data_IF_059488616750
#
_entry.id   IF_059488616750
#
_cell.length_a   1.000
_cell.length_b   1.000
_cell.length_c   1.000
_cell.angle_alpha   90.00
_cell.angle_beta   90.00
_cell.angle_gamma   90.00
#
_symmetry.space_group_name_H-M   'P 1'
#
loop_
_entity.id
_entity.type
_entity.pdbx_description
1 polymer ?
#
# COMPACT_ATOMS: atom_id res chain seq x y z
N UNK A 1 25.17 54.05 -10.93
CA UNK A 1 23.47 53.43 -11.47
C UNK A 1 23.20 52.55 -12.66
N UNK A 2 23.95 53.72 -13.92
CA UNK A 2 24.28 53.05 -15.35
C UNK A 2 24.50 52.18 -15.62
N UNK A 3 25.72 51.58 -14.73
CA UNK A 3 26.68 50.38 -14.86
C UNK A 3 25.60 49.17 -14.73
N UNK A 4 24.85 49.04 -14.10
CA UNK A 4 23.32 47.50 -13.49
C UNK A 4 22.73 47.70 -14.99
N UNK A 5 22.56 48.34 -15.88
CA UNK A 5 21.57 48.78 -16.96
C UNK A 5 22.15 47.90 -18.24
N UNK A 6 23.42 48.00 -17.78
CA UNK A 6 24.63 47.54 -19.21
C UNK A 6 25.19 45.49 -18.45
N UNK A 7 24.73 45.58 -17.87
CA UNK A 7 24.99 43.98 -17.11
C UNK A 7 24.84 42.92 -17.93
N UNK A 8 25.08 41.95 -18.13
CA UNK A 8 23.81 40.61 -18.85
C UNK A 8 24.33 40.00 -17.64
N UNK A 9 22.69 39.82 -16.96
CA UNK A 9 22.53 38.76 -16.07
C UNK A 9 22.78 37.36 -16.35
N UNK A 10 23.85 37.25 -16.19
CA UNK A 10 24.91 35.57 -16.86
C UNK A 10 24.65 34.65 -15.58
N UNK A 11 22.54 34.59 -16.32
CA UNK A 11 22.03 33.42 -15.40
C UNK A 11 22.90 32.68 -15.07
N UNK A 12 22.52 32.11 -13.31
CA UNK A 12 23.18 31.14 -12.93
C UNK A 12 22.54 29.73 -13.49
N UNK A 13 22.85 29.27 -14.23
CA UNK A 13 22.58 28.20 -14.98
C UNK A 13 23.01 27.05 -13.86
N UNK A 14 21.48 26.36 -13.09
CA UNK A 14 22.04 25.44 -12.84
C UNK A 14 23.15 24.02 -13.41
N UNK A 15 23.73 23.02 -12.48
CA UNK A 15 24.49 22.26 -13.06
C UNK A 15 24.27 21.03 -14.00
N UNK A 16 22.72 21.32 -14.26
CA UNK A 16 21.99 20.31 -15.15
C UNK A 16 21.40 20.79 -16.78
N UNK A 17 23.15 20.53 -17.61
CA UNK A 17 22.91 20.75 -19.08
C UNK A 17 23.93 19.59 -19.88
N UNK A 18 23.42 18.94 -20.78
CA UNK A 18 23.53 18.90 -21.87
C UNK A 18 21.50 19.89 -22.37
N UNK A 19 21.27 20.63 -22.63
CA UNK A 19 20.26 21.12 -23.18
C UNK A 19 19.78 20.84 -24.64
N UNK A 20 18.65 20.57 -24.98
CA UNK A 20 18.62 20.41 -26.08
C UNK A 20 17.77 22.05 -26.95
N UNK A 21 19.03 22.15 -28.21
CA UNK A 21 19.13 23.31 -29.37
C UNK A 21 18.01 23.18 -30.07
N UNK A 22 16.68 23.33 -29.84
CA UNK A 22 16.15 23.02 -30.83
C UNK A 22 16.67 24.00 -32.11
N UNK A 23 17.28 25.11 -31.85
CA UNK A 23 18.10 26.10 -33.12
C UNK A 23 18.81 25.45 -34.18
N UNK A 24 19.39 24.39 -33.50
CA UNK A 24 20.34 23.61 -34.21
C UNK A 24 19.96 22.46 -34.90
N UNK A 25 18.95 22.08 -34.39
CA UNK A 25 17.99 21.21 -35.43
C UNK A 25 18.34 20.04 -35.58
N UNK A 26 18.68 18.96 -35.94
CA UNK A 26 19.19 17.61 -35.79
C UNK A 26 20.63 17.53 -35.48
N UNK A 27 21.27 18.40 -35.29
CA UNK A 27 22.88 18.10 -34.94
C UNK A 27 22.69 18.87 -33.46
N UNK A 28 21.58 19.85 -33.15
CA UNK A 28 21.26 19.94 -31.50
C UNK A 28 20.99 18.75 -30.83
N UNK A 29 19.73 17.81 -31.84
CA UNK A 29 19.01 16.66 -30.59
C UNK A 29 20.27 15.76 -30.82
N UNK A 30 21.34 15.58 -31.94
CA UNK A 30 22.51 14.39 -31.64
C UNK A 30 23.61 14.82 -30.39
N UNK A 31 24.02 16.16 -30.60
CA UNK A 31 24.60 16.70 -29.47
C UNK A 31 24.41 16.45 -27.83
N UNK A 32 22.78 16.77 -27.50
CA UNK A 32 22.17 16.25 -26.46
C UNK A 32 22.20 14.83 -26.18
N UNK A 33 21.70 13.92 -27.36
CA UNK A 33 21.73 12.67 -26.27
C UNK A 33 23.37 12.10 -26.85
N UNK A 34 24.33 12.70 -27.28
CA UNK A 34 25.54 12.45 -27.08
C UNK A 34 26.16 12.96 -25.90
N UNK A 35 25.85 13.58 -25.37
CA UNK A 35 26.07 14.30 -23.55
C UNK A 35 25.27 14.00 -22.85
N UNK A 36 24.34 12.67 -22.73
CA UNK A 36 23.57 11.99 -21.84
C UNK A 36 24.53 11.37 -21.04
N UNK A 37 25.09 11.18 -20.17
CA UNK A 37 25.54 10.68 -19.17
C UNK A 37 25.31 9.77 -18.04
N UNK A 38 24.97 8.22 -18.31
CA UNK A 38 24.42 7.43 -17.99
C UNK A 38 25.75 6.59 -16.72
N UNK A 39 26.78 7.23 -16.46
CA UNK A 39 27.33 6.96 -15.18
C UNK A 39 27.21 7.63 -14.36
N UNK A 40 26.45 8.15 -13.82
CA UNK A 40 25.33 8.65 -12.45
C UNK A 40 24.76 7.80 -12.25
N UNK A 41 23.77 6.82 -13.28
CA UNK A 41 22.94 6.23 -12.85
C UNK A 41 24.04 3.93 -12.70
N UNK A 42 24.71 4.44 -13.32
CA UNK A 42 26.10 3.04 -12.96
C UNK A 42 26.70 3.22 -11.65
N UNK A 43 26.80 4.51 -10.82
CA UNK A 43 27.29 4.79 -9.71
C UNK A 43 26.39 4.85 -8.44
N UNK A 44 24.96 5.10 -8.99
CA UNK A 44 23.81 4.38 -8.23
C UNK A 44 23.57 3.01 -7.85
N UNK A 45 24.13 2.22 -8.88
CA UNK A 45 23.55 0.65 -8.93
C UNK A 45 25.08 0.01 -8.03
N UNK A 46 25.86 0.83 -8.13
CA UNK A 46 27.16 0.19 -7.31
C UNK A 46 27.21 0.57 -6.03
N UNK A 47 26.77 1.98 -5.39
CA UNK A 47 26.80 2.05 -4.22
C UNK A 47 25.94 1.22 -2.96
N UNK A 48 26.40 0.00 -2.35
CA UNK A 48 25.39 -0.25 -1.29
C UNK A 48 24.95 0.71 -0.50
N UNK A 49 25.16 1.98 -0.56
CA UNK A 49 24.63 2.74 0.73
C UNK A 49 22.77 3.04 0.01
N UNK A 50 22.77 3.23 -1.56
CA UNK A 50 21.98 2.92 -1.76
C UNK A 50 20.84 2.43 -1.99
N UNK A 51 21.76 1.10 -2.65
CA UNK A 51 20.65 -0.14 -2.28
C UNK A 51 20.23 -0.10 -1.49
N UNK A 52 20.96 -0.24 -0.61
CA UNK A 52 20.58 -0.34 1.20
C UNK A 52 19.66 -0.11 1.98
N UNK A 53 19.22 1.70 0.80
CA UNK A 53 18.59 2.37 1.79
C UNK A 53 16.71 2.20 0.62
N UNK A 54 17.29 2.26 -0.48
CA UNK A 54 15.94 1.05 -1.26
C UNK A 54 15.37 0.07 -0.44
N UNK A 55 16.37 -0.76 -0.33
CA UNK A 55 15.82 -2.32 0.41
C UNK A 55 15.27 -2.20 1.90
N UNK A 56 16.13 -1.14 2.31
CA UNK A 56 15.23 -0.64 3.67
C UNK A 56 13.74 0.01 3.76
N UNK A 57 13.44 0.92 2.89
CA UNK A 57 12.38 1.23 2.43
C UNK A 57 11.20 0.48 1.90
N UNK A 58 11.57 0.03 1.26
CA UNK A 58 10.74 -1.50 0.41
C UNK A 58 10.30 -2.37 1.68
N UNK A 59 11.35 -2.69 2.75
CA UNK A 59 10.85 -3.44 3.91
C UNK A 59 10.16 -3.23 4.89
N UNK A 60 10.30 -1.86 4.94
CA UNK A 60 9.11 -0.84 6.07
C UNK A 60 7.85 -0.76 5.59
N UNK A 61 7.93 -0.26 3.88
CA UNK A 61 6.71 -0.27 3.26
C UNK A 61 5.89 -1.76 3.36
N UNK A 62 6.35 -3.08 3.22
CA UNK A 62 5.57 -4.08 3.07
C UNK A 62 5.25 -4.52 4.33
N UNK A 63 6.19 -4.22 5.40
CA UNK A 63 6.22 -4.63 7.08
C UNK A 63 5.02 -3.64 7.83
N UNK A 64 5.12 -2.65 7.31
CA UNK A 64 3.85 -1.67 7.55
C UNK A 64 2.37 -1.83 7.14
N UNK A 65 2.32 -1.98 5.82
CA UNK A 65 1.13 -2.48 4.98
C UNK A 65 0.47 -3.80 5.45
N UNK A 66 1.34 -4.95 5.59
CA UNK A 66 1.04 -6.13 6.31
C UNK A 66 0.56 -5.76 7.65
N UNK A 67 1.03 -5.22 8.52
CA UNK A 67 0.60 -4.49 9.79
C UNK A 67 -0.45 -4.59 9.77
N UNK A 68 -0.81 -2.91 8.51
CA UNK A 68 -2.06 -2.60 9.06
C UNK A 68 -2.95 -3.20 7.93
N UNK A 69 -3.15 -4.20 7.47
CA UNK A 69 -3.99 -4.98 6.89
C UNK A 69 -4.30 -5.77 8.10
N UNK A 70 -3.25 -6.51 8.77
CA UNK A 70 -3.56 -7.35 10.02
C UNK A 70 -4.48 -6.74 10.87
N UNK A 71 -4.26 -5.33 11.39
CA UNK A 71 -5.32 -4.74 12.36
C UNK A 71 -6.41 -4.19 11.42
N UNK A 72 -6.48 -3.43 10.68
CA UNK A 72 -7.83 -2.48 9.94
C UNK A 72 -9.16 -3.49 8.94
N UNK A 73 -8.08 -4.29 8.54
CA UNK A 73 -8.86 -5.58 8.15
C UNK A 73 -10.07 -6.71 9.53
N UNK A 74 -9.69 -6.65 10.64
CA UNK A 74 -10.80 -7.35 11.57
C UNK A 74 -11.42 -6.06 12.30
N UNK A 75 -10.74 -4.92 12.38
CA UNK A 75 -11.81 -3.94 12.78
C UNK A 75 -12.70 -3.51 11.46
N UNK A 76 -12.42 -3.56 10.43
CA UNK A 76 -13.50 -2.91 8.97
C UNK A 76 -14.34 -3.89 9.66
N UNK A 77 -13.92 -5.43 9.31
CA UNK A 77 -15.12 -6.27 9.54
C UNK A 77 -15.65 -6.81 10.85
N UNK A 78 -15.08 -5.83 11.52
CA UNK A 78 -16.12 -5.98 13.31
C UNK A 78 -16.96 -4.67 12.77
N UNK A 79 -16.62 -4.06 12.58
CA UNK A 79 -17.68 -2.35 12.27
C UNK A 79 -18.80 -2.86 11.44
N UNK A 80 -18.45 -3.74 10.57
CA UNK A 80 -19.19 -3.96 9.28
C UNK A 80 -20.58 -5.10 10.00
N UNK A 81 -20.43 -5.63 10.87
CA UNK A 81 -21.19 -6.56 11.92
C UNK A 81 -22.54 -5.79 12.66
N UNK A 82 -21.85 -4.40 13.33
CA UNK A 82 -22.63 -3.83 13.94
C UNK A 82 -24.26 -2.96 13.54
N UNK A 83 -24.89 -3.42 14.02
CA UNK A 83 -26.48 -2.33 14.10
C UNK A 83 -26.25 -1.04 13.22
N UNK A 84 -26.73 -0.26 12.20
CA UNK A 84 -26.10 1.01 11.56
C UNK A 84 -26.21 2.06 12.28
N UNK A 85 -26.89 1.96 13.60
CA UNK A 85 -26.81 3.64 14.46
C UNK A 85 -25.17 3.38 15.21
N UNK A 86 -24.81 2.19 15.16
CA UNK A 86 -23.46 1.93 16.09
C UNK A 86 -22.02 2.18 14.78
N UNK A 87 -22.62 1.55 14.27
CA UNK A 87 -21.77 1.92 12.67
C UNK A 87 -21.04 3.36 12.38
N UNK A 88 -22.18 4.06 11.91
CA UNK A 88 -22.11 5.62 12.15
C UNK A 88 -21.18 6.27 12.95
N UNK A 89 -21.43 5.28 14.42
CA UNK A 89 -20.62 6.19 15.95
C UNK A 89 -18.67 5.83 15.22
N UNK A 90 -18.99 4.67 15.19
CA UNK A 90 -17.66 3.55 15.18
C UNK A 90 -17.00 4.52 13.47
N UNK A 91 -17.26 4.53 12.32
CA UNK A 91 -17.09 5.30 11.72
C UNK A 91 -16.24 7.41 12.12
N UNK A 92 -17.34 7.59 13.09
CA UNK A 92 -16.59 8.96 13.41
C UNK A 92 -15.91 8.63 14.11
N UNK A 93 -15.46 7.67 15.60
CA UNK A 93 -14.68 7.34 16.15
C UNK A 93 -12.82 7.16 15.25
N UNK A 94 -13.01 6.28 14.35
CA UNK A 94 -12.08 6.49 13.36
C UNK A 94 -11.63 7.57 12.75
N UNK A 95 -12.70 8.61 12.59
CA UNK A 95 -12.42 9.22 11.54
C UNK A 95 -11.98 11.00 12.76
N UNK A 96 -11.67 10.84 13.73
CA UNK A 96 -11.19 11.41 15.11
C UNK A 96 -9.85 11.51 15.24
N UNK A 97 -9.09 10.91 15.06
CA UNK A 97 -7.71 10.68 14.93
C UNK A 97 -7.20 11.34 13.95
N UNK A 98 -7.66 11.82 12.81
CA UNK A 98 -7.81 12.69 11.86
C UNK A 98 -7.96 14.15 12.25
N UNK A 99 -8.72 14.40 12.95
CA UNK A 99 -9.26 15.44 13.45
C UNK A 99 -8.29 16.20 14.30
N UNK A 100 -7.46 15.65 14.73
CA UNK A 100 -5.59 15.95 15.76
C UNK A 100 -4.72 16.53 15.28
N UNK A 101 -3.69 17.37 15.00
CA UNK A 101 -2.86 18.08 14.80
C UNK A 101 -1.83 17.33 14.80
N UNK A 102 -1.19 16.91 13.93
CA UNK A 102 0.05 16.08 13.75
C UNK A 102 0.97 15.59 14.90
N UNK A 103 1.03 16.78 15.06
CA UNK A 103 1.95 17.45 16.26
C UNK A 103 1.82 17.03 17.69
N UNK A 104 0.10 17.15 17.88
CA UNK A 104 0.30 16.55 19.07
C UNK A 104 0.02 14.98 19.58
N UNK A 105 -0.44 14.36 18.33
CA UNK A 105 -0.03 12.88 18.09
C UNK A 105 1.12 12.78 18.48
N UNK A 106 1.84 13.30 18.09
CA UNK A 106 3.53 12.98 18.00
C UNK A 106 4.56 13.40 19.13
N UNK A 107 3.81 13.87 19.66
CA UNK A 107 4.28 14.38 21.21
C UNK A 107 3.31 13.74 22.53
N UNK A 108 2.11 12.72 22.03
CA UNK A 108 1.82 12.07 22.89
C UNK A 108 2.23 10.36 22.77
N UNK A 109 2.31 10.29 21.30
CA UNK A 109 3.25 9.00 21.50
C UNK A 109 4.87 9.21 21.98
N UNK A 110 5.47 10.16 21.76
CA UNK A 110 6.45 9.97 22.43
C UNK A 110 6.28 9.86 24.13
N UNK A 111 5.12 10.93 24.73
CA UNK A 111 4.79 10.57 25.66
C UNK A 111 4.68 9.04 26.21
N UNK A 112 3.96 8.48 25.45
CA UNK A 112 3.67 6.83 25.69
C UNK A 112 4.75 5.79 25.62
N UNK A 113 5.57 6.39 24.63
CA UNK A 113 7.36 5.14 24.38
C UNK A 113 8.41 5.60 25.09
N UNK A 114 8.22 6.72 25.57
CA UNK A 114 9.53 7.20 26.45
C UNK A 114 9.86 6.24 27.30
N UNK A 115 11.33 5.85 27.85
CA UNK A 115 11.48 5.10 29.05
C UNK A 115 10.36 5.05 30.07
N UNK A 116 10.30 6.13 30.45
CA UNK A 116 9.46 6.69 32.20
C UNK A 116 8.05 7.29 31.01
N UNK A 117 7.29 6.51 30.11
CA UNK A 117 6.16 6.73 29.90
C UNK A 117 5.37 5.80 30.23
N UNK A 118 4.03 6.39 29.43
CA UNK A 118 2.73 5.39 30.01
C UNK A 118 2.55 3.68 30.00
N UNK A 119 3.37 3.34 28.69
CA UNK A 119 3.68 1.96 28.44
C UNK A 119 4.03 1.14 29.37
N UNK A 120 5.51 1.97 29.79
CA UNK A 120 6.50 1.20 30.69
C UNK A 120 6.03 1.00 31.96
N UNK A 121 5.14 2.52 32.61
CA UNK A 121 4.50 2.29 33.68
C UNK A 121 3.20 0.81 33.66
N UNK A 122 2.73 0.94 32.48
CA UNK A 122 1.70 -0.41 32.05
C UNK A 122 2.23 -1.68 32.66
N UNK A 123 3.73 -1.68 32.27
CA UNK A 123 4.62 -2.85 31.86
C UNK A 123 5.19 -3.46 33.46
N UNK A 124 5.22 -2.14 34.38
CA UNK A 124 6.18 -2.59 35.76
C UNK A 124 5.31 -3.28 36.78
N UNK A 125 3.88 -3.54 36.37
CA UNK A 125 3.18 -4.05 37.34
C UNK A 125 3.44 -6.02 36.81
N UNK A 126 3.50 -6.18 35.86
CA UNK A 126 3.81 -7.35 35.31
C UNK A 126 5.26 -7.54 35.69
N UNK A 127 6.28 -6.82 36.02
CA UNK A 127 7.59 -7.38 36.36
C UNK A 127 8.34 -7.11 35.00
N UNK A 128 7.68 -7.05 33.84
CA UNK A 128 8.56 -6.82 32.56
C UNK A 128 9.29 -5.42 32.52
N UNK A 129 10.65 -5.85 32.26
CA UNK A 129 11.77 -4.54 32.44
C UNK A 129 11.20 -3.31 31.16
N UNK A 130 11.43 -2.20 31.77
CA UNK A 130 11.19 -0.92 30.63
C UNK A 130 11.74 -1.28 29.10
N UNK A 131 11.45 -1.30 28.37
CA UNK A 131 11.15 -0.91 27.10
C UNK A 131 11.91 -0.43 26.27
N UNK A 132 12.71 -0.02 25.59
CA UNK A 132 13.36 1.03 24.83
C UNK A 132 12.83 1.44 23.58
N UNK A 133 11.34 1.65 22.98
CA UNK A 133 11.07 1.67 22.31
C UNK A 133 11.41 3.00 20.87
N UNK A 134 11.13 4.07 21.75
CA UNK A 134 11.17 5.50 21.23
C UNK A 134 12.28 5.92 20.07
N UNK A 135 13.25 5.29 20.20
CA UNK A 135 14.51 5.29 19.31
C UNK A 135 14.31 4.40 18.18
N UNK A 136 13.81 3.61 18.05
CA UNK A 136 13.95 2.22 17.24
C UNK A 136 12.26 2.40 16.12
N UNK A 137 12.87 1.36 15.09
CA UNK A 137 11.66 1.19 14.07
C UNK A 137 10.48 0.67 14.56
N UNK A 138 10.44 0.16 15.89
CA UNK A 138 8.97 -0.41 16.29
C UNK A 138 8.08 0.68 16.55
N UNK A 139 8.85 1.92 17.10
CA UNK A 139 8.30 3.28 17.50
C UNK A 139 7.74 4.24 16.09
N UNK A 140 8.53 3.72 14.93
CA UNK A 140 8.18 4.08 14.03
C UNK A 140 6.63 3.29 12.70
N UNK A 141 7.20 2.03 13.23
CA UNK A 141 5.63 1.21 12.68
C UNK A 141 4.40 1.51 13.33
N UNK A 142 4.73 2.17 14.53
CA UNK A 142 3.54 1.93 16.01
C UNK A 142 2.67 3.32 15.36
N UNK A 143 3.60 4.32 15.06
CA UNK A 143 2.78 6.10 14.54
C UNK A 143 2.59 5.70 13.02
N UNK A 144 2.86 5.00 12.36
CA UNK A 144 2.95 4.83 11.32
C UNK A 144 1.50 3.85 10.91
N UNK A 145 1.25 2.86 11.59
CA UNK A 145 0.00 1.91 11.64
C UNK A 145 -1.16 3.11 12.33
N UNK A 146 -0.70 3.92 13.18
CA UNK A 146 -2.16 4.69 13.74
C UNK A 146 -2.34 5.81 12.70
N UNK A 147 -1.21 6.12 11.96
CA UNK A 147 -1.69 7.52 10.89
C UNK A 147 -2.67 6.87 10.30
N UNK A 148 -2.44 5.51 9.34
CA UNK A 148 -2.64 5.60 7.99
C UNK A 148 -3.84 4.27 8.55
N UNK A 149 -4.35 3.64 9.68
CA UNK A 149 -5.21 2.65 9.76
C UNK A 149 -7.05 3.58 9.13
N UNK A 150 -7.20 4.95 9.77
CA UNK A 150 -8.10 5.04 9.09
C UNK A 150 -8.21 5.10 7.31
N UNK A 151 -7.38 5.56 6.62
CA UNK A 151 -7.29 5.48 5.71
C UNK A 151 -7.47 4.30 5.10
N UNK A 152 -6.88 3.20 5.80
CA UNK A 152 -7.09 1.77 5.60
C UNK A 152 -8.20 1.14 5.56
N UNK A 153 -9.05 1.45 7.13
CA UNK A 153 -10.20 1.00 7.42
C UNK A 153 -11.40 1.58 6.67
N UNK A 154 -11.63 3.07 6.07
CA UNK A 154 -12.13 3.50 5.13
C UNK A 154 -12.56 2.56 4.22
N UNK A 155 -12.11 2.42 2.95
CA UNK A 155 -12.35 1.66 2.01
C UNK A 155 -12.44 0.37 2.22
N UNK A 156 -11.64 -0.41 2.84
CA UNK A 156 -12.42 -1.84 3.44
C UNK A 156 -13.83 -1.69 3.87
N UNK A 157 -14.40 -0.76 4.53
CA UNK A 157 -15.68 -0.77 5.23
C UNK A 157 -16.08 -0.71 4.12
N UNK A 158 -16.24 0.08 3.36
CA UNK A 158 -17.20 0.79 2.12
C UNK A 158 -16.97 -0.74 1.08
N UNK A 159 -16.26 -1.87 1.13
CA UNK A 159 -16.45 -2.89 0.49
C UNK A 159 -17.18 -3.80 1.06
N UNK A 160 -16.86 -3.69 2.28
CA UNK A 160 -17.78 -4.71 3.44
C UNK A 160 -18.84 -4.70 3.85
N UNK A 161 -18.96 -3.51 3.56
CA UNK A 161 -20.90 -3.19 3.70
C UNK A 161 -21.40 -3.03 2.87
N UNK A 162 -21.18 -3.43 1.50
CA UNK A 162 -21.52 -3.69 -0.05
C UNK A 162 -21.77 -5.30 -0.18
N UNK A 163 -20.69 -5.69 0.34
CA UNK A 163 -21.00 -7.56 0.58
C UNK A 163 -22.29 -7.93 0.92
N UNK A 164 -23.14 -8.37 0.56
CA UNK A 164 -24.33 -8.99 0.14
C UNK A 164 -24.40 -10.60 1.41
N UNK A 165 -25.44 -10.30 2.31
CA UNK A 165 -25.17 -11.12 3.12
C UNK A 165 -25.49 -12.87 3.04
N UNK A 166 -26.01 -12.81 1.76
CA UNK A 166 -26.27 -13.85 0.89
C UNK A 166 -24.98 -14.43 0.43
N UNK A 167 -24.25 -13.87 -0.18
CA UNK A 167 -23.12 -14.51 -0.48
C UNK A 167 -22.33 -15.05 1.09
N UNK A 168 -22.51 -14.62 2.23
CA UNK A 168 -21.53 -15.49 3.46
C UNK A 168 -22.45 -16.05 3.64
N UNK A 169 -23.71 -16.48 3.63
CA UNK A 169 -24.82 -17.41 3.85
C UNK A 169 -24.57 -19.01 2.76
N UNK A 170 -24.82 -18.25 1.35
CA UNK A 170 -23.97 -19.57 0.82
C UNK A 170 -22.60 -20.38 0.84
N UNK A 171 -21.89 -19.27 1.36
CA UNK A 171 -20.48 -20.31 2.08
C UNK A 171 -20.52 -20.93 3.40
N UNK A 172 -21.36 -20.49 4.18
CA UNK A 172 -21.87 -21.29 5.58
C UNK A 172 -22.57 -22.57 5.27
N UNK A 173 -23.38 -22.46 4.26
CA UNK A 173 -24.36 -23.55 3.69
C UNK A 173 -23.85 -24.44 2.88
N UNK A 174 -22.19 -24.55 1.93
CA UNK A 174 -21.24 -25.11 1.94
C UNK A 174 -20.19 -25.40 2.91
N UNK A 175 -20.59 -25.24 4.13
CA UNK A 175 -19.53 -25.78 5.36
C UNK A 175 -18.52 -25.12 5.85
N UNK A 176 -18.00 -23.73 5.00
CA UNK A 176 -17.09 -23.08 5.38
C UNK A 176 -17.17 -22.42 6.87
N UNK A 177 -16.11 -22.52 7.38
CA UNK A 177 -16.22 -21.90 8.79
C UNK A 177 -15.80 -20.13 8.47
N UNK A 178 -16.33 -19.17 9.25
CA UNK A 178 -16.34 -18.19 9.28
C UNK A 178 -14.81 -17.12 8.26
N UNK A 179 -13.62 -18.06 9.24
CA UNK A 179 -12.30 -18.00 8.71
C UNK A 179 -11.79 -18.49 7.13
N UNK A 180 -12.79 -19.17 7.21
CA UNK A 180 -12.51 -20.13 5.57
C UNK A 180 -13.44 -19.21 4.35
N UNK A 181 -14.51 -18.86 4.77
CA UNK A 181 -15.40 -17.93 4.14
C UNK A 181 -14.70 -16.59 3.63
N UNK A 182 -13.82 -15.98 4.84
CA UNK A 182 -13.02 -14.83 5.16
C UNK A 182 -12.08 -14.94 4.50
N UNK A 183 -11.26 -15.96 3.58
CA UNK A 183 -9.84 -15.94 2.81
C UNK A 183 -10.28 -16.59 1.67
N UNK A 184 -11.55 -16.89 1.64
CA UNK A 184 -11.42 -17.94 0.12
C UNK A 184 -12.58 -16.87 -0.63
N UNK A 185 -13.15 -15.89 -0.33
CA UNK A 185 -14.51 -15.42 -1.12
C UNK A 185 -14.00 -13.92 -0.57
N UNK A 186 -13.94 -13.34 0.72
CA UNK A 186 -13.70 -11.60 0.83
C UNK A 186 -12.52 -11.23 0.89
N UNK A 187 -11.57 -12.17 1.02
CA UNK A 187 -10.35 -11.82 0.67
C UNK A 187 -10.05 -11.21 -1.01
N UNK A 188 -10.36 -12.35 -1.74
CA UNK A 188 -10.04 -11.87 -2.96
C UNK A 188 -11.04 -10.91 -3.93
N UNK A 189 -12.16 -11.05 -2.90
CA UNK A 189 -13.26 -10.36 -3.67
C UNK A 189 -13.18 -8.67 -3.52
N UNK A 190 -12.26 -8.33 -1.88
CA UNK A 190 -12.03 -7.38 -1.97
C UNK A 190 -10.43 -6.49 -2.72
N UNK A 191 -9.71 -7.73 -3.21
CA UNK A 191 -8.65 -7.30 -3.97
C UNK A 191 -8.85 -7.65 -5.82
N UNK A 192 -9.20 -6.42 -6.44
CA UNK A 192 -9.49 -6.30 -7.71
C UNK A 192 -8.39 -6.63 -8.85
N UNK A 193 -6.88 -7.72 -8.18
CA UNK A 193 -6.19 -7.20 -9.22
C UNK A 193 -5.65 -8.71 -9.15
N UNK A 194 -6.57 -9.73 -8.34
CA UNK A 194 -5.69 -11.19 -8.86
C UNK A 194 -6.89 -12.14 -10.15
N UNK A 195 -6.34 -12.55 -10.88
CA UNK A 195 -7.16 -12.75 -12.07
C UNK A 195 -7.91 -14.24 -10.93
N UNK A 196 -9.10 -14.35 -11.49
CA UNK A 196 -9.97 -15.26 -10.68
C UNK A 196 -9.09 -16.94 -11.64
N UNK A 197 -8.68 -17.39 -10.49
CA UNK A 197 -7.69 -19.13 -10.91
C UNK A 197 -8.54 -20.13 -11.87
N UNK A 198 -9.59 -19.87 -12.34
CA UNK A 198 -10.10 -21.00 -13.19
C UNK A 198 -9.53 -20.37 -14.87
N UNK A 199 -8.92 -18.95 -15.16
CA UNK A 199 -8.52 -18.52 -16.46
C UNK A 199 -7.39 -19.40 -16.61
N UNK A 200 -6.25 -20.01 -16.06
CA UNK A 200 -5.34 -20.91 -16.02
C UNK A 200 -5.81 -21.77 -16.36
N UNK A 201 -7.06 -22.57 -16.82
CA UNK A 201 -7.01 -23.69 -17.31
C UNK A 201 -8.08 -23.99 -18.19
N UNK A 202 -7.80 -23.04 -19.10
CA UNK A 202 -8.34 -23.42 -20.48
C UNK A 202 -7.81 -24.33 -21.62
N UNK A 203 -7.51 -25.43 -21.35
CA UNK A 203 -6.50 -25.79 -22.31
C UNK A 203 -7.80 -25.76 -23.97
N UNK A 204 -7.09 -25.40 -25.02
CA UNK A 204 -7.53 -25.47 -26.10
C UNK A 204 -7.71 -27.06 -26.67
N UNK A 205 -8.83 -27.82 -26.20
CA UNK A 205 -9.22 -28.78 -26.65
C UNK A 205 -10.29 -29.00 -27.92
N UNK A 206 -9.38 -28.61 -29.56
CA UNK A 206 -9.96 -28.43 -30.52
C UNK A 206 -10.71 -29.77 -30.90
N UNK A 207 -12.04 -30.06 -30.59
CA UNK A 207 -12.74 -31.19 -31.14
C UNK A 207 -12.99 -31.32 -32.30
N UNK A 208 -12.35 -31.41 -33.54
CA UNK A 208 -12.88 -31.50 -34.95
C UNK A 208 -13.72 -32.79 -34.82
N UNK A 209 -15.32 -31.90 -35.35
CA UNK A 209 -16.40 -33.07 -35.50
C UNK A 209 -15.62 -34.05 -36.41
N UNK A 210 -15.84 -35.02 -36.37
CA UNK A 210 -15.58 -36.60 -36.89
C UNK A 210 -16.85 -36.73 -37.75
N UNK A 211 -16.91 -37.41 -38.74
CA UNK A 211 -17.72 -37.29 -39.94
C UNK A 211 -17.90 -38.54 -40.35
N UNK A 212 -19.44 -39.04 -40.17
CA UNK A 212 -19.54 -39.98 -41.27
C UNK A 212 -20.27 -41.84 -40.57
N UNK A 213 -20.43 -42.27 -40.78
CA UNK A 213 -22.36 -42.59 -40.70
C UNK A 213 -22.55 -44.36 -40.40
N UNK A 214 -24.02 -44.13 -39.77
CA UNK A 214 -24.83 -45.42 -39.97
C UNK A 214 -26.05 -45.55 -39.63
N UNK A 215 -27.04 -45.65 -40.24
CA UNK A 215 -27.69 -47.24 -41.40
C UNK A 215 -28.14 -48.22 -40.17
N UNK A 216 -29.61 -47.75 -40.95
CA UNK A 216 -30.58 -48.60 -40.15
C UNK A 216 -30.66 -49.05 -39.19
N UNK A 217 -32.06 -49.70 -38.62
CA UNK A 217 -33.18 -49.93 -39.24
C UNK A 217 -34.81 -50.33 -38.43
N UNK A 218 -35.56 -49.98 -39.20
CA UNK A 218 -36.85 -50.38 -39.19
C UNK A 218 -37.47 -49.97 -37.28
N UNK A 219 -39.20 -50.28 -37.39
CA UNK A 219 -40.32 -51.00 -38.83
C UNK A 219 -40.79 -50.10 -39.90
#
# INVERSE_FOLDING_TARGET
MAKLSLSDTALAMPPYAPRVDWTAGIAGARAFFAALDFETYARLTRDSLYIASYLSSLKFAAVATSLLLLIGYPIAYGMSRFPPAQRQALLMAVILPFWTSFLIRVYAWIAVLKPQGLLNAALAPLGIAPLHILNTDTAVYIGLVYAYLPFMVLPLYAVLEKQDQSQLEAAADLGCTPAQAFWRVTFPLSCPAWPPAPALFHPHGGRVRDSRPAGGSAP
#
